data_IF_089507637623
#
_entry.id   IF_089507637623
#
_cell.length_a   1.000
_cell.length_b   1.000
_cell.length_c   1.000
_cell.angle_alpha   90.00
_cell.angle_beta   90.00
_cell.angle_gamma   90.00
#
_symmetry.space_group_name_H-M   'P 1'
#
loop_
_entity.id
_entity.type
_entity.pdbx_description
1 polymer ?
#
# COMPACT_ATOMS: atom_id res chain seq x y z
N UNK A 1 -28.62 28.98 -5.81
CA UNK A 1 -27.55 29.01 -5.78
C UNK A 1 -26.65 29.40 -7.08
N UNK A 2 -25.94 30.72 -6.74
CA UNK A 2 -25.37 31.57 -7.64
C UNK A 2 -23.86 30.65 -7.77
N UNK A 3 -23.38 30.65 -8.93
CA UNK A 3 -22.40 30.13 -9.25
C UNK A 3 -20.83 30.74 -8.52
N UNK A 4 -20.80 31.87 -7.90
CA UNK A 4 -20.36 31.70 -7.20
C UNK A 4 -19.92 31.30 -5.87
N UNK A 5 -21.43 30.93 -5.10
CA UNK A 5 -21.54 30.69 -4.10
C UNK A 5 -21.03 28.80 -4.16
N UNK A 6 -21.37 28.00 -5.56
CA UNK A 6 -21.22 26.80 -5.60
C UNK A 6 -19.52 26.97 -5.61
N UNK A 7 -18.09 28.23 -5.92
CA UNK A 7 -17.12 28.11 -6.25
C UNK A 7 -16.64 28.12 -4.91
N UNK A 8 -17.26 28.87 -4.03
CA UNK A 8 -17.26 29.47 -2.24
C UNK A 8 -17.18 27.89 -1.78
N UNK A 9 -17.90 27.30 -1.94
CA UNK A 9 -18.53 25.59 -1.12
C UNK A 9 -17.37 24.82 -1.52
N UNK A 10 -16.90 24.51 -2.91
CA UNK A 10 -16.21 23.75 -3.51
C UNK A 10 -14.96 23.94 -2.46
N UNK A 11 -14.55 25.29 -2.50
CA UNK A 11 -13.16 26.17 -1.92
C UNK A 11 -13.20 25.76 -0.32
N UNK A 12 -14.26 25.25 0.17
CA UNK A 12 -14.43 25.33 2.03
C UNK A 12 -14.22 23.83 2.16
N UNK A 13 -14.68 23.22 1.27
CA UNK A 13 -14.81 21.82 1.62
C UNK A 13 -13.46 21.17 0.93
N UNK A 14 -12.04 21.52 0.52
CA UNK A 14 -10.68 21.54 0.28
C UNK A 14 -10.03 21.53 1.56
N UNK A 15 -10.75 20.46 2.57
CA UNK A 15 -9.75 19.95 3.88
C UNK A 15 -7.97 20.02 3.39
N UNK A 16 -7.42 20.68 4.32
CA UNK A 16 -5.76 20.50 4.78
C UNK A 16 -5.58 19.08 4.58
N UNK A 17 -4.31 19.02 4.08
CA UNK A 17 -3.81 17.51 3.94
C UNK A 17 -3.48 17.46 6.02
N UNK A 18 -3.66 16.33 6.34
CA UNK A 18 -3.39 15.54 7.82
C UNK A 18 -1.95 15.21 6.95
N UNK A 19 -1.22 15.32 7.73
CA UNK A 19 0.43 14.83 7.65
C UNK A 19 0.71 13.91 9.14
N UNK A 20 0.55 12.53 8.67
CA UNK A 20 0.54 11.99 9.33
C UNK A 20 1.78 10.94 9.41
N UNK A 21 2.51 10.28 9.98
CA UNK A 21 3.55 9.27 9.92
C UNK A 21 3.35 7.70 10.07
N UNK A 22 3.86 7.12 8.97
CA UNK A 22 3.20 6.19 8.62
C UNK A 22 4.43 4.73 8.59
N UNK A 23 4.15 3.78 9.86
CA UNK A 23 5.55 2.61 9.42
C UNK A 23 4.70 1.11 9.34
N UNK A 24 4.67 0.96 8.29
CA UNK A 24 4.26 -0.66 8.05
C UNK A 24 5.00 -1.61 7.76
N UNK A 25 4.76 -2.85 8.68
CA UNK A 25 5.82 -3.89 9.04
C UNK A 25 4.99 -5.42 9.03
N UNK A 26 5.26 -6.08 8.07
CA UNK A 26 4.66 -7.47 7.92
C UNK A 26 5.79 -8.61 7.88
N UNK A 27 4.52 -9.34 9.06
CA UNK A 27 5.11 -10.28 10.04
C UNK A 27 4.75 -11.43 9.46
N UNK A 28 5.79 -12.72 9.18
CA UNK A 28 5.28 -13.37 8.32
C UNK A 28 5.47 -14.76 9.43
N UNK A 29 6.04 -14.85 10.36
CA UNK A 29 6.75 -16.00 11.52
C UNK A 29 7.04 -15.21 12.75
N UNK A 30 7.67 -16.00 13.82
CA UNK A 30 7.25 -15.91 15.15
C UNK A 30 8.38 -15.01 15.48
N UNK A 31 9.91 -15.69 14.53
CA UNK A 31 11.53 -15.20 14.41
C UNK A 31 11.40 -13.51 14.18
N UNK A 32 12.49 -12.89 14.96
CA UNK A 32 12.39 -11.39 14.59
C UNK A 32 12.85 -11.69 12.97
N UNK A 33 13.72 -12.23 12.43
CA UNK A 33 14.10 -12.19 11.15
C UNK A 33 12.72 -13.05 9.77
N UNK A 34 11.70 -13.14 10.43
CA UNK A 34 10.18 -12.99 10.13
C UNK A 34 9.57 -11.51 9.99
N UNK A 35 9.96 -10.73 10.29
CA UNK A 35 10.04 -9.21 10.28
C UNK A 35 10.18 -8.47 9.24
N UNK A 36 9.68 -8.21 8.03
CA UNK A 36 9.82 -7.41 6.67
C UNK A 36 9.11 -5.68 7.28
N UNK A 37 9.76 -4.91 7.29
CA UNK A 37 9.88 -3.52 7.36
C UNK A 37 9.13 -3.17 5.97
N UNK A 38 8.54 -2.70 5.45
CA UNK A 38 8.38 -1.85 3.87
C UNK A 38 8.43 -0.41 4.05
N UNK A 39 7.93 -0.01 5.05
CA UNK A 39 7.79 1.54 5.38
C UNK A 39 8.36 2.00 6.88
N UNK A 40 9.53 2.82 6.85
CA UNK A 40 9.53 3.03 8.23
C UNK A 40 9.42 4.71 8.06
N UNK A 41 8.52 5.01 9.29
CA UNK A 41 8.75 6.56 10.01
C UNK A 41 8.42 7.39 8.78
N UNK A 42 7.37 6.80 7.44
CA UNK A 42 6.98 7.78 6.12
C UNK A 42 6.25 8.78 6.66
N UNK A 43 6.26 9.67 6.46
CA UNK A 43 5.35 11.18 5.90
C UNK A 43 4.41 11.17 4.82
N UNK A 44 3.76 10.68 5.48
CA UNK A 44 2.06 10.30 4.22
C UNK A 44 1.06 11.66 4.64
N UNK A 45 0.79 12.33 3.20
CA UNK A 45 -0.36 13.32 3.68
C UNK A 45 -1.46 12.49 3.56
N UNK A 46 -2.24 12.73 4.25
CA UNK A 46 -3.45 12.03 4.28
C UNK A 46 -4.65 13.52 3.68
N UNK A 47 -4.91 13.71 2.55
CA UNK A 47 -5.59 14.44 2.00
C UNK A 47 -7.01 13.68 1.83
N UNK A 48 -8.35 14.09 1.98
CA UNK A 48 -9.53 13.75 2.34
C UNK A 48 -9.71 12.53 2.84
N UNK A 49 -11.07 11.60 2.73
CA UNK A 49 -11.02 10.20 3.60
C UNK A 49 -10.69 9.12 2.58
N UNK A 50 -10.08 8.72 3.21
CA UNK A 50 -9.20 7.52 3.02
C UNK A 50 -9.88 6.35 1.67
N UNK A 51 -11.32 6.02 2.52
CA UNK A 51 -12.35 5.97 1.49
C UNK A 51 -12.34 6.15 0.14
N UNK A 52 -12.10 7.60 -0.29
CA UNK A 52 -11.91 8.09 -2.18
C UNK A 52 -10.65 7.31 -2.63
N UNK A 53 -9.97 6.96 -1.97
CA UNK A 53 -8.69 6.90 -2.77
C UNK A 53 -8.32 4.53 -2.37
N UNK A 54 -9.44 4.23 -1.76
CA UNK A 54 -9.41 2.81 -0.96
C UNK A 54 -9.08 1.94 -2.52
N UNK A 55 -9.24 2.17 -3.69
CA UNK A 55 -8.71 1.19 -4.77
C UNK A 55 -7.90 1.38 -5.15
N UNK A 56 -7.28 2.24 -4.94
CA UNK A 56 -5.48 2.75 -5.14
C UNK A 56 -5.10 2.08 -3.94
N UNK A 57 -5.28 2.32 -2.77
CA UNK A 57 -4.67 2.45 -1.17
C UNK A 57 -4.18 0.36 -1.40
N UNK A 58 -5.86 -0.09 -1.62
CA UNK A 58 -5.87 -1.58 -2.01
C UNK A 58 -4.62 -2.30 -2.66
N UNK A 59 -4.66 -1.54 -3.96
CA UNK A 59 -3.56 -2.01 -5.10
C UNK A 59 -2.33 -1.87 -4.60
N UNK A 60 -1.96 -1.07 -4.05
CA UNK A 60 -0.80 -0.45 -3.47
C UNK A 60 -0.39 -1.39 -2.45
N UNK A 61 -1.77 -1.52 -1.18
CA UNK A 61 -1.15 -2.74 -0.25
C UNK A 61 -0.91 -3.65 -0.96
N UNK A 62 -1.52 -4.71 -1.71
CA UNK A 62 -1.39 -5.80 -2.49
C UNK A 62 -0.12 -5.89 -2.75
N UNK A 63 0.23 -4.83 -3.83
CA UNK A 63 1.80 -4.77 -4.47
C UNK A 63 2.81 -4.58 -3.40
N UNK A 64 2.78 -4.25 -2.06
CA UNK A 64 3.66 -4.33 -1.51
C UNK A 64 3.80 -5.42 -0.58
N UNK A 65 2.39 -6.29 -0.13
CA UNK A 65 2.11 -7.62 0.36
C UNK A 65 3.29 -8.72 -0.44
N UNK A 66 2.88 -8.88 -1.66
CA UNK A 66 3.84 -9.71 -3.22
C UNK A 66 5.15 -9.25 -3.25
N UNK A 67 5.78 -7.78 -2.94
CA UNK A 67 6.86 -7.51 -2.92
C UNK A 67 7.56 -8.12 -1.65
N UNK A 68 7.07 -8.11 -0.87
CA UNK A 68 7.27 -8.20 0.64
C UNK A 68 7.88 -9.79 0.71
N UNK A 69 6.26 -10.67 0.79
CA UNK A 69 6.33 -11.94 0.29
C UNK A 69 7.93 -12.64 -0.35
N UNK A 70 7.84 -11.92 -1.12
CA UNK A 70 8.98 -12.10 -2.46
C UNK A 70 10.56 -11.98 -1.54
N UNK A 71 10.82 -10.74 -0.45
CA UNK A 71 11.53 -10.64 -0.19
C UNK A 71 12.19 -11.58 1.10
N UNK A 72 11.19 -12.49 1.47
CA UNK A 72 11.71 -13.71 2.73
C UNK A 72 11.94 -14.69 1.97
N UNK A 73 13.17 -15.26 2.56
CA UNK A 73 13.35 -16.36 2.06
C UNK A 73 12.86 -17.74 2.15
N UNK A 74 12.02 -17.73 2.90
CA UNK A 74 10.83 -19.23 3.43
C UNK A 74 10.13 -18.98 2.65
N UNK A 75 9.66 -17.88 2.47
CA UNK A 75 8.21 -17.57 1.21
C UNK A 75 8.70 -17.67 -0.46
N UNK A 76 9.62 -17.00 -0.25
CA UNK A 76 10.28 -17.47 -1.51
C UNK A 76 10.51 -19.09 -2.50
N UNK A 77 11.25 -19.78 -1.16
CA UNK A 77 11.45 -21.04 -1.55
C UNK A 77 9.85 -21.79 -2.05
N UNK A 78 8.74 -21.42 -1.21
CA UNK A 78 7.92 -22.04 -1.30
C UNK A 78 7.00 -22.08 -3.29
N UNK A 79 7.19 -20.58 -3.32
CA UNK A 79 6.85 -19.68 -4.60
C UNK A 79 7.44 -20.41 -5.32
N UNK A 80 8.88 -20.85 -5.32
CA UNK A 80 9.85 -21.35 -6.80
C UNK A 80 9.25 -22.18 -7.45
N UNK A 81 8.76 -23.51 -7.10
CA UNK A 81 7.61 -24.73 -7.93
C UNK A 81 7.03 -23.95 -9.15
N UNK A 82 6.19 -23.24 -8.05
CA UNK A 82 5.01 -22.47 -9.19
C UNK A 82 5.44 -21.39 -10.32
N UNK A 83 6.46 -20.58 -9.62
CA UNK A 83 7.15 -19.68 -11.05
C UNK A 83 7.81 -20.60 -12.15
N UNK A 84 8.31 -21.81 -11.73
CA UNK A 84 8.83 -22.26 -12.45
C UNK A 84 7.55 -23.06 -13.54
N UNK A 85 6.96 -23.48 -13.09
CA UNK A 85 5.73 -23.70 -13.92
C UNK A 85 5.34 -23.27 -14.99
N UNK A 86 5.20 -21.48 -14.32
CA UNK A 86 4.32 -20.53 -15.13
C UNK A 86 5.34 -19.58 -16.42
N UNK A 87 6.38 -20.08 -16.05
CA UNK A 87 7.90 -19.65 -16.75
C UNK A 87 7.98 -20.77 -17.85
N UNK A 88 7.86 -22.21 -17.69
CA UNK A 88 7.72 -23.32 -18.83
C UNK A 88 6.71 -23.57 -19.90
N UNK A 89 5.70 -22.44 -19.36
CA UNK A 89 4.41 -22.79 -20.41
C UNK A 89 4.42 -21.46 -21.45
N UNK A 90 5.48 -20.59 -21.93
CA UNK A 90 5.91 -19.36 -22.17
C UNK A 90 7.09 -19.73 -23.15
N UNK A 91 7.74 -21.20 -23.27
CA UNK A 91 8.66 -21.55 -24.16
C UNK A 91 8.92 -22.30 -24.97
#
# INVERSE_FOLDING_TARGET
MSLAERRRKRRRERKEPLEVRMTMRFKFGDEPDDIITMMEDRPVPMVDSVFKNRDSIVRGFVSLLLRAGLKQPKVASEIFPLVKLLRGKRS
#
